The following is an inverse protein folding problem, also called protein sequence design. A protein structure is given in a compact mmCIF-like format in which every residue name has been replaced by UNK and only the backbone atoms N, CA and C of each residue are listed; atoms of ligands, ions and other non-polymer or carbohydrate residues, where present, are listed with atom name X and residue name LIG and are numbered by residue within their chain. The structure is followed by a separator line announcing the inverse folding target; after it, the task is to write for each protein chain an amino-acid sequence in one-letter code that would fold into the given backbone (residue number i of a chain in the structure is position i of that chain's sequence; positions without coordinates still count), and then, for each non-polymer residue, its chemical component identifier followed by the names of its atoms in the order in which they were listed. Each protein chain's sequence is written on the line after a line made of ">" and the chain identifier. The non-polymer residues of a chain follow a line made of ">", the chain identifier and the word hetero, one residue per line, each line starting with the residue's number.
data_IF_174353313456
#
_entry.id   IF_174353313456
#
_cell.length_a   1.000
_cell.length_b   1.000
_cell.length_c   1.000
_cell.angle_alpha   90.00
_cell.angle_beta   90.00
_cell.angle_gamma   90.00
#
_symmetry.space_group_name_H-M   'P 1'
#
loop_
_entity.id
_entity.type
_entity.pdbx_description
1 polymer ?
#
# COMPACT_ATOMS: atom_id res chain seq x y z
N UNK A 1 4.97 -5.86 -20.21
CA UNK A 1 3.49 -5.75 -20.25
C UNK A 1 3.25 -4.86 -19.02
N UNK A 2 2.48 -3.67 -19.13
CA UNK A 2 2.33 -2.79 -17.50
C UNK A 2 0.59 -2.97 -17.92
N UNK A 3 -0.11 -2.99 -16.88
CA UNK A 3 -1.66 -3.16 -17.04
C UNK A 3 -2.01 -1.79 -17.30
N UNK A 4 -1.36 -0.46 -17.17
CA UNK A 4 -1.83 0.32 -17.93
C UNK A 4 -1.53 0.66 -19.39
N UNK A 5 -0.44 -0.14 -20.09
CA UNK A 5 -0.34 -0.03 -21.24
C UNK A 5 -1.38 -0.72 -21.66
N UNK A 6 -2.15 -1.66 -21.01
CA UNK A 6 -3.36 -3.04 -21.86
C UNK A 6 -4.70 -2.31 -21.79
N UNK A 7 -4.55 -0.89 -21.39
CA UNK A 7 -6.03 -0.07 -21.31
C UNK A 7 -6.70 -0.01 -19.35
N UNK A 8 -6.29 -0.95 -18.78
CA UNK A 8 -6.34 -1.66 -17.13
C UNK A 8 -6.19 0.03 -16.61
N UNK A 9 -6.76 0.50 -16.12
CA UNK A 9 -6.80 1.61 -14.86
C UNK A 9 -6.21 1.03 -13.43
N UNK A 10 -5.34 1.48 -13.63
CA UNK A 10 -4.21 0.67 -12.33
C UNK A 10 -3.52 2.24 -11.60
N UNK A 11 -3.78 2.21 -9.82
CA UNK A 11 -3.09 3.04 -9.00
C UNK A 11 -2.37 2.54 -8.42
N UNK A 12 -0.72 2.91 -7.91
CA UNK A 12 -0.32 2.49 -6.74
C UNK A 12 -0.26 3.32 -5.60
N UNK A 13 -0.93 2.71 -4.63
CA UNK A 13 -1.07 3.46 -3.32
C UNK A 13 -0.42 2.29 -2.41
N UNK A 14 0.60 2.90 -1.47
CA UNK A 14 0.93 2.39 -0.42
C UNK A 14 -0.05 2.19 0.89
N UNK A 15 -0.49 1.41 1.22
CA UNK A 15 -1.42 1.12 2.48
C UNK A 15 -0.55 0.58 3.92
N UNK A 16 1.00 1.12 3.56
CA UNK A 16 1.36 1.28 4.95
C UNK A 16 1.67 2.52 5.61
N UNK A 17 1.27 3.08 6.41
CA UNK A 17 1.44 4.17 7.57
C UNK A 17 2.81 4.09 7.73
N UNK A 18 3.81 4.67 7.59
CA UNK A 18 5.15 5.17 7.89
C UNK A 18 5.68 6.23 7.86
N UNK A 19 6.80 6.45 9.16
CA UNK A 19 7.31 7.28 9.00
C UNK A 19 7.66 8.25 7.92
N UNK A 20 8.17 9.07 7.45
CA UNK A 20 7.86 10.03 6.27
C UNK A 20 10.02 9.98 6.27
N UNK A 21 10.58 10.38 7.63
CA UNK A 21 11.67 9.91 7.64
C UNK A 21 12.93 8.29 7.91
N UNK A 22 11.69 7.25 8.07
CA UNK A 22 11.68 5.94 8.09
C UNK A 22 11.86 5.24 6.55
N UNK A 23 12.54 5.70 6.01
CA UNK A 23 12.48 4.84 4.45
C UNK A 23 13.41 3.72 4.57
N UNK A 24 13.06 2.51 4.57
CA UNK A 24 13.54 1.47 4.52
C UNK A 24 13.20 0.19 3.30
N UNK A 25 12.19 0.64 2.34
CA UNK A 25 11.98 -0.24 1.03
C UNK A 25 13.11 -0.73 0.54
N UNK A 26 13.34 -2.11 0.57
CA UNK A 26 14.46 -2.57 0.13
C UNK A 26 15.81 -2.28 0.52
N UNK A 27 15.62 -2.33 2.31
CA UNK A 27 17.13 -2.30 2.87
C UNK A 27 16.71 -3.24 3.46
N UNK A 28 18.39 -3.60 4.42
CA UNK A 28 19.02 -4.46 4.68
C UNK A 28 17.92 -4.89 5.96
N UNK A 29 17.74 -4.01 6.51
CA UNK A 29 16.98 -3.76 7.96
C UNK A 29 15.28 -3.35 7.84
N UNK A 30 14.70 -3.73 6.76
CA UNK A 30 13.50 -3.76 6.02
C UNK A 30 12.69 -4.34 7.62
N UNK A 31 11.45 -3.14 7.86
CA UNK A 31 10.47 -3.85 8.56
C UNK A 31 9.59 -3.34 8.73
N UNK A 32 8.20 -3.47 9.42
CA UNK A 32 7.05 -2.91 9.70
C UNK A 32 6.51 -2.98 11.06
N UNK A 33 6.04 -2.00 11.45
CA UNK A 33 5.19 -1.35 12.57
C UNK A 33 4.01 -2.78 12.81
N UNK A 34 3.72 -3.23 14.08
CA UNK A 34 2.99 -4.11 13.98
C UNK A 34 1.36 -3.26 14.12
N UNK A 35 1.18 -2.08 14.58
CA UNK A 35 0.39 -1.07 14.06
C UNK A 35 -0.21 -0.54 12.82
N UNK A 36 1.01 -0.30 12.26
CA UNK A 36 1.08 0.20 11.19
C UNK A 36 0.43 -1.11 10.18
N UNK A 37 0.56 -2.59 10.64
CA UNK A 37 0.60 -3.73 9.26
C UNK A 37 -1.50 -3.43 9.29
N UNK A 38 -1.90 -3.89 10.70
CA UNK A 38 -3.05 -3.58 11.00
C UNK A 38 -3.92 -2.28 10.41
N UNK A 39 -3.50 -1.14 10.54
CA UNK A 39 -3.57 0.28 10.24
C UNK A 39 -3.92 0.29 8.81
N UNK A 40 -3.07 -0.68 8.13
CA UNK A 40 -2.96 -0.56 6.93
C UNK A 40 -3.54 -1.52 6.21
N UNK A 41 -3.69 -2.40 6.75
CA UNK A 41 -4.99 -4.21 6.42
C UNK A 41 -5.97 -3.30 6.62
N UNK A 42 -6.56 -2.46 7.48
CA UNK A 42 -8.22 -2.18 7.32
C UNK A 42 -8.74 -0.90 6.61
N UNK A 43 -7.60 0.07 5.79
CA UNK A 43 -7.49 1.00 5.14
C UNK A 43 -7.76 0.41 3.87
N UNK A 44 -7.17 -0.69 3.15
CA UNK A 44 -7.10 -1.11 2.52
C UNK A 44 -8.75 -1.82 1.61
N UNK A 45 -8.51 -2.72 2.98
CA UNK A 45 -10.04 -3.10 2.95
C UNK A 45 -11.12 -1.77 2.92
N UNK A 46 -11.13 -1.00 3.39
CA UNK A 46 -11.97 -0.19 3.19
C UNK A 46 -11.83 0.42 1.86
N UNK A 47 -10.98 0.56 1.35
CA UNK A 47 -10.37 0.97 0.30
C UNK A 47 -11.17 0.36 -1.19
N UNK A 48 -11.10 -1.10 -0.99
CA UNK A 48 -11.45 -2.01 -2.09
C UNK A 48 -12.54 -2.16 -1.89
N UNK A 49 -13.61 -1.93 -0.80
CA UNK A 49 -14.93 -1.97 -0.58
C UNK A 49 -15.35 -0.48 -1.00
N UNK A 50 -14.59 0.46 -1.14
CA UNK A 50 -15.57 1.74 -1.56
C UNK A 50 -15.36 1.86 -3.00
N UNK A 51 -14.26 1.22 -3.88
CA UNK A 51 -13.98 0.94 -5.15
C UNK A 51 -15.03 0.31 -6.36
N UNK A 52 -15.53 -0.81 -5.56
CA UNK A 52 -16.62 -2.20 -5.51
C UNK A 52 -17.94 -1.40 -5.67
N UNK A 53 -18.17 -0.13 -5.23
CA UNK A 53 -19.68 0.08 -4.66
C UNK A 53 -20.25 -0.23 -6.49
#
# INVERSE_FOLDING_TARGET
>A
MSLRIAGILTYGISGLFKDVDDVRSHGRDERLGVKAFYEGREFLYRLVKTLAQ
#
